data_IF_994407669798
#
_entry.id   IF_994407669798
#
_cell.length_a   1.000
_cell.length_b   1.000
_cell.length_c   1.000
_cell.angle_alpha   90.00
_cell.angle_beta   90.00
_cell.angle_gamma   90.00
#
_symmetry.space_group_name_H-M   'P 1'
#
loop_
_entity.id
_entity.type
_entity.pdbx_description
1 polymer ?
#
# COMPACT_ATOMS: atom_id res chain seq x y z
N UNK A 1 43.03 28.98 18.63
CA UNK A 1 42.61 29.40 17.19
C UNK A 1 42.41 28.32 16.25
N UNK A 2 41.17 27.88 15.57
CA UNK A 2 40.86 27.18 14.88
C UNK A 2 40.13 25.82 15.65
N UNK A 3 39.08 25.27 14.64
CA UNK A 3 38.36 25.77 13.99
C UNK A 3 37.28 24.28 14.10
N UNK A 4 35.80 24.44 14.27
CA UNK A 4 34.63 23.60 14.49
C UNK A 4 34.66 23.07 12.99
N UNK A 5 34.49 21.89 12.68
CA UNK A 5 34.00 21.35 11.08
C UNK A 5 33.19 20.74 11.00
N UNK A 6 31.63 21.20 11.34
CA UNK A 6 30.20 20.36 11.02
C UNK A 6 30.94 19.63 9.56
N UNK A 7 31.01 18.03 10.07
CA UNK A 7 30.68 16.97 8.65
C UNK A 7 28.90 16.48 8.67
N UNK A 8 28.17 17.31 8.12
CA UNK A 8 27.08 16.95 8.16
C UNK A 8 26.73 15.85 6.93
N UNK A 9 26.61 14.46 7.09
CA UNK A 9 26.96 13.09 6.02
C UNK A 9 25.33 13.61 5.17
N UNK A 10 24.98 14.45 4.39
CA UNK A 10 23.87 13.73 3.71
C UNK A 10 24.24 12.72 2.83
N UNK A 11 23.45 11.63 2.92
CA UNK A 11 23.28 10.37 2.50
C UNK A 11 22.35 10.48 1.35
N UNK A 12 22.81 10.48 0.36
CA UNK A 12 22.01 10.70 -0.69
C UNK A 12 21.87 9.05 -1.15
N UNK A 13 20.64 9.06 -0.81
CA UNK A 13 19.81 7.91 -0.92
C UNK A 13 18.87 8.10 -2.93
N UNK A 14 19.81 7.00 -3.55
CA UNK A 14 19.79 7.01 -5.11
C UNK A 14 18.60 6.57 -5.31
N UNK A 15 17.31 7.11 -5.41
CA UNK A 15 16.37 6.87 -5.66
C UNK A 15 16.16 6.18 -7.15
N UNK A 16 16.31 5.20 -7.50
CA UNK A 16 16.04 4.60 -9.13
C UNK A 16 14.89 5.05 -9.56
N UNK A 17 14.59 6.71 -10.15
CA UNK A 17 13.47 6.45 -10.42
C UNK A 17 13.07 5.32 -11.71
N UNK A 18 12.54 4.13 -11.44
CA UNK A 18 12.06 3.42 -12.25
C UNK A 18 10.60 4.27 -12.49
N UNK A 19 10.47 4.62 -13.58
CA UNK A 19 9.22 5.22 -14.32
C UNK A 19 8.36 3.96 -14.31
N UNK A 20 7.57 3.50 -13.51
CA UNK A 20 5.99 2.94 -13.68
C UNK A 20 5.30 3.57 -14.22
N UNK A 21 5.31 3.96 -15.60
CA UNK A 21 4.26 4.63 -16.23
C UNK A 21 2.52 4.14 -15.25
N UNK A 22 2.06 5.21 -15.29
CA UNK A 22 0.70 4.76 -14.76
C UNK A 22 -0.07 4.34 -16.10
N UNK A 23 0.42 2.69 -15.63
CA UNK A 23 -0.66 1.39 -16.12
C UNK A 23 -2.42 2.25 -16.06
N UNK A 24 -3.24 2.67 -16.39
CA UNK A 24 -4.27 2.48 -16.42
C UNK A 24 -5.35 1.04 -16.22
N UNK A 25 -5.41 0.93 -15.61
CA UNK A 25 -5.94 -0.64 -15.52
C UNK A 25 -7.66 -0.35 -15.98
N UNK A 26 -7.86 -0.79 -16.95
CA UNK A 26 -9.74 -0.60 -17.40
C UNK A 26 -10.42 -2.25 -16.95
N UNK A 27 -10.41 -1.50 -15.73
CA UNK A 27 -11.48 -2.95 -15.33
C UNK A 27 -12.76 -3.23 -15.26
N UNK A 28 -13.30 -3.98 -15.54
CA UNK A 28 -14.92 -4.79 -16.37
C UNK A 28 -15.54 -4.45 -15.88
N UNK A 29 -16.54 -3.63 -14.89
CA UNK A 29 -17.76 -3.76 -14.20
C UNK A 29 -18.98 -4.58 -14.51
N UNK A 30 -18.78 -5.57 -13.53
CA UNK A 30 -19.97 -6.25 -13.43
C UNK A 30 -21.22 -5.71 -12.77
N UNK A 31 -22.21 -5.84 -12.80
CA UNK A 31 -23.10 -4.82 -12.06
C UNK A 31 -24.10 -5.71 -11.24
N UNK A 32 -24.03 -5.93 -10.01
CA UNK A 32 -24.65 -6.83 -9.24
C UNK A 32 -25.39 -5.68 -8.72
N UNK A 33 -26.87 -5.99 -8.38
CA UNK A 33 -27.87 -5.30 -7.63
C UNK A 33 -27.59 -5.52 -6.37
N UNK A 34 -27.68 -3.97 -5.56
CA UNK A 34 -27.47 -3.31 -4.03
C UNK A 34 -29.02 -3.90 -3.67
N UNK A 35 -28.32 -4.53 -2.49
CA UNK A 35 -29.57 -4.23 -0.94
C UNK A 35 -28.87 -3.86 0.42
N UNK A 36 -29.77 -3.08 0.54
CA UNK A 36 -29.66 -2.22 1.95
C UNK A 36 -29.86 -2.61 2.84
N UNK A 37 -28.36 -2.32 4.18
CA UNK A 37 -28.21 -2.60 5.51
C UNK A 37 -26.83 -2.25 5.85
N UNK A 38 -27.29 -1.11 6.49
CA UNK A 38 -26.74 -0.40 7.69
C UNK A 38 -26.82 -0.66 9.19
N UNK A 39 -26.11 -0.73 9.97
CA UNK A 39 -26.00 0.40 10.96
C UNK A 39 -24.98 1.28 11.54
N UNK A 40 -25.21 2.49 11.50
CA UNK A 40 -24.24 3.79 12.14
C UNK A 40 -23.27 4.07 12.17
N UNK A 41 -23.82 5.47 10.96
CA UNK A 41 -23.06 6.51 10.84
C UNK A 41 -24.17 8.02 11.21
N UNK A 42 -23.80 9.24 11.23
CA UNK A 42 -24.93 10.38 11.67
C UNK A 42 -25.36 10.97 9.78
N UNK A 43 -26.08 11.38 10.05
CA UNK A 43 -26.90 11.60 8.83
C UNK A 43 -26.59 11.98 7.62
N UNK A 44 -25.35 12.44 7.64
CA UNK A 44 -24.65 13.04 6.63
C UNK A 44 -23.64 13.30 5.86
N UNK A 45 -22.75 12.14 6.00
CA UNK A 45 -21.32 11.65 5.40
C UNK A 45 -21.87 10.75 4.58
N UNK A 46 -21.72 10.50 2.97
CA UNK A 46 -21.45 9.71 2.25
C UNK A 46 -20.44 8.82 2.86
N UNK A 47 -20.84 7.40 3.41
CA UNK A 47 -20.46 6.15 3.38
C UNK A 47 -19.51 6.03 2.47
N UNK A 48 -17.85 6.49 2.91
CA UNK A 48 -16.94 6.01 1.93
C UNK A 48 -16.79 4.59 1.59
N UNK A 49 -16.92 4.04 0.70
CA UNK A 49 -16.96 2.66 0.45
C UNK A 49 -15.96 2.60 -0.46
N UNK A 50 -14.44 1.73 -0.08
CA UNK A 50 -13.44 1.82 -1.06
C UNK A 50 -13.42 0.16 -1.05
N UNK A 51 -12.73 -0.30 -2.18
CA UNK A 51 -12.32 -1.73 -2.60
C UNK A 51 -10.64 -1.75 -2.90
N UNK A 52 -10.05 -2.68 -2.62
CA UNK A 52 -9.09 -3.39 -3.42
C UNK A 52 -8.93 -4.30 -4.09
N UNK A 53 -8.20 -3.99 -5.64
CA UNK A 53 -7.79 -5.17 -6.00
C UNK A 53 -6.16 -5.43 -6.93
N UNK A 54 -5.97 -6.60 -6.63
CA UNK A 54 -4.94 -7.25 -6.55
C UNK A 54 -4.56 -7.13 -8.12
N UNK A 55 -3.47 -7.03 -8.62
CA UNK A 55 -2.37 -7.00 -10.37
C UNK A 55 -1.05 -7.58 -9.97
N UNK A 56 -0.93 -7.92 -11.19
CA UNK A 56 0.54 -8.49 -12.00
C UNK A 56 0.83 -7.51 -12.75
N UNK A 57 1.77 -7.19 -12.80
CA UNK A 57 2.74 -6.69 -13.89
C UNK A 57 4.34 -7.72 -14.48
N UNK A 58 4.15 -7.73 -15.60
CA UNK A 58 5.09 -9.01 -15.86
C UNK A 58 5.20 -8.76 -17.23
N UNK A 59 5.52 -7.79 -18.10
CA UNK A 59 5.55 -8.21 -19.42
C UNK A 59 6.32 -9.18 -19.96
N UNK A 60 7.50 -9.67 -19.27
CA UNK A 60 8.06 -10.56 -19.69
C UNK A 60 7.92 -11.55 -19.38
N UNK A 61 6.01 -12.01 -19.27
CA UNK A 61 6.08 -13.67 -18.77
C UNK A 61 6.83 -14.51 -17.57
N UNK A 62 7.63 -13.81 -16.73
CA UNK A 62 8.54 -14.84 -15.72
C UNK A 62 8.00 -15.68 -15.21
N UNK A 63 6.91 -14.82 -14.68
CA UNK A 63 6.67 -16.19 -13.78
C UNK A 63 6.66 -15.78 -12.47
N UNK A 64 7.58 -14.67 -11.75
CA UNK A 64 7.84 -14.72 -10.81
C UNK A 64 7.13 -13.30 -9.32
N UNK A 65 6.31 -13.16 -10.15
CA UNK A 65 5.33 -12.08 -9.21
C UNK A 65 4.05 -12.68 -8.74
N UNK A 66 3.51 -12.55 -7.65
CA UNK A 66 1.86 -12.65 -7.31
C UNK A 66 1.30 -11.50 -6.48
N UNK A 67 0.30 -11.44 -6.97
CA UNK A 67 -0.74 -10.34 -5.93
C UNK A 67 -1.46 -11.10 -6.14
N UNK A 68 -2.48 -11.71 -4.63
CA UNK A 68 -4.25 -12.11 -4.83
C UNK A 68 -4.13 -12.37 -2.93
N UNK A 69 -5.58 -11.83 -2.98
CA UNK A 69 -6.09 -12.03 -2.03
C UNK A 69 -6.54 -13.69 -1.48
N UNK A 70 -5.07 -13.52 -0.42
CA UNK A 70 -5.62 -15.72 0.03
C UNK A 70 -6.27 -15.65 1.29
N UNK A 71 -7.59 -16.65 1.15
CA UNK A 71 -8.21 -17.05 2.23
C UNK A 71 -7.16 -17.83 3.11
N UNK A 72 -7.90 -17.61 4.44
CA UNK A 72 -7.38 -17.80 5.66
C UNK A 72 -5.74 -17.23 5.86
N UNK A 73 -5.36 -16.62 5.32
CA UNK A 73 -3.72 -15.79 5.60
C UNK A 73 -4.30 -14.95 6.07
N UNK A 74 -5.11 -13.60 6.32
CA UNK A 74 -5.24 -12.86 7.47
C UNK A 74 -5.75 -13.36 8.66
N UNK A 75 -6.16 -11.90 9.12
CA UNK A 75 -6.62 -11.20 10.38
C UNK A 75 -7.58 -12.36 10.46
N UNK A 76 -8.42 -12.69 11.48
CA UNK A 76 -10.10 -12.61 12.05
C UNK A 76 -10.41 -11.59 11.97
N UNK A 77 -11.69 -12.03 10.70
CA UNK A 77 -12.93 -11.32 10.36
C UNK A 77 -14.26 -10.87 11.76
N UNK A 78 -14.27 -10.03 11.65
CA UNK A 78 -15.82 -10.09 12.60
C UNK A 78 -16.72 -10.41 11.94
N UNK A 79 -16.66 -10.10 10.70
CA UNK A 79 -17.64 -10.36 9.40
C UNK A 79 -17.85 -11.53 8.88
N UNK A 80 -16.75 -12.39 8.26
CA UNK A 80 -16.73 -13.45 8.10
C UNK A 80 -15.41 -14.35 8.43
N UNK A 81 -15.40 -15.77 8.28
CA UNK A 81 -14.76 -16.84 8.82
C UNK A 81 -13.52 -17.09 7.46
N UNK A 82 -13.28 -16.50 6.27
CA UNK A 82 -12.70 -16.27 5.30
C UNK A 82 -11.47 -15.70 5.45
N UNK A 83 -10.89 -14.75 6.68
CA UNK A 83 -9.97 -14.41 7.02
C UNK A 83 -8.85 -13.96 6.08
N UNK A 84 -9.31 -13.14 4.92
CA UNK A 84 -8.12 -12.72 3.25
C UNK A 84 -6.92 -12.13 4.40
N UNK A 85 -6.03 -12.43 3.54
CA UNK A 85 -4.41 -11.94 3.43
C UNK A 85 -3.98 -11.62 1.88
N UNK A 86 -3.80 -9.83 1.74
CA UNK A 86 -3.23 -9.98 0.89
C UNK A 86 -1.79 -10.38 0.66
N UNK A 87 -1.60 -11.35 -0.44
CA UNK A 87 0.24 -12.10 -0.72
C UNK A 87 0.15 -11.14 -1.62
N UNK A 88 1.59 -10.30 -1.80
CA UNK A 88 2.33 -9.72 -2.48
C UNK A 88 3.51 -10.08 -2.51
N UNK A 89 4.20 -10.58 -3.56
CA UNK A 89 5.45 -11.48 -4.16
C UNK A 89 5.76 -11.11 -5.35
N UNK A 90 7.34 -10.96 -5.30
CA UNK A 90 8.75 -11.03 -6.56
C UNK A 90 9.45 -12.11 -5.85
N UNK A 91 9.23 -12.83 -6.46
CA UNK A 91 10.41 -13.94 -6.66
C UNK A 91 11.53 -14.16 -7.16
N UNK A 92 12.35 -12.89 -7.42
CA UNK A 92 13.59 -13.11 -8.12
C UNK A 92 14.07 -11.36 -8.14
N UNK A 93 15.12 -10.75 -8.81
CA UNK A 93 15.91 -9.60 -8.69
C UNK A 93 15.03 -8.30 -8.61
N UNK A 94 15.32 -7.51 -8.10
CA UNK A 94 14.61 -6.09 -7.70
C UNK A 94 14.72 -6.00 -9.03
N UNK A 95 15.46 -5.56 -9.86
CA UNK A 95 15.92 -4.62 -11.05
C UNK A 95 15.22 -5.50 -12.94
N UNK A 96 14.59 -7.00 -11.65
CA UNK A 96 13.97 -7.66 -13.03
C UNK A 96 12.18 -6.72 -12.92
N UNK A 97 11.95 -6.32 -14.65
CA UNK A 97 10.91 -5.78 -14.85
C UNK A 97 9.38 -6.60 -14.70
N UNK A 98 8.77 -6.43 -13.09
CA UNK A 98 7.76 -7.06 -12.72
C UNK A 98 7.50 -6.58 -11.62
N UNK A 99 6.53 -6.93 -11.11
CA UNK A 99 5.63 -6.14 -9.42
C UNK A 99 4.52 -6.78 -9.46
N UNK A 100 4.04 -7.10 -8.01
CA UNK A 100 2.73 -7.40 -7.73
C UNK A 100 2.33 -5.92 -6.88
N UNK A 101 0.98 -6.10 -6.95
CA UNK A 101 0.49 -4.88 -6.16
C UNK A 101 -1.00 -5.10 -5.93
N UNK A 102 -1.67 -4.18 -5.33
CA UNK A 102 -3.08 -3.81 -5.26
C UNK A 102 -3.34 -2.20 -5.36
N UNK A 103 -4.46 -1.93 -6.33
CA UNK A 103 -4.90 -0.41 -6.90
C UNK A 103 -6.25 -0.72 -6.06
N UNK A 104 -6.56 0.54 -5.29
CA UNK A 104 -7.83 0.85 -4.70
C UNK A 104 -8.67 1.81 -5.68
N UNK A 105 -9.96 1.32 -5.11
CA UNK A 105 -11.39 2.37 -5.93
C UNK A 105 -12.24 2.39 -4.96
N UNK A 106 -12.26 4.04 -5.97
CA UNK A 106 -13.37 4.92 -5.17
C UNK A 106 -12.85 5.89 -4.11
N UNK A 107 -10.87 6.00 -4.34
CA UNK A 107 -10.42 6.90 -3.49
C UNK A 107 -10.30 8.37 -4.48
N UNK A 108 -10.95 8.76 -5.61
CA UNK A 108 -10.91 9.61 -6.11
C UNK A 108 -11.23 10.66 -6.09
N UNK A 109 -10.88 12.06 -5.78
CA UNK A 109 -11.28 13.05 -4.90
C UNK A 109 -11.34 13.27 -3.58
N UNK A 110 -10.70 12.71 -2.63
CA UNK A 110 -10.70 12.59 -1.40
C UNK A 110 -9.48 12.80 -0.59
N UNK A 111 -9.31 14.27 0.12
CA UNK A 111 -8.31 14.35 1.04
C UNK A 111 -7.65 13.41 1.55
N UNK A 112 -6.29 13.32 2.09
CA UNK A 112 -5.51 11.74 2.41
C UNK A 112 -5.34 12.26 3.54
N UNK A 113 -5.68 11.77 4.95
CA UNK A 113 -5.24 11.83 6.28
C UNK A 113 -4.66 11.07 6.77
N UNK A 114 -4.73 9.33 6.10
CA UNK A 114 -3.76 8.80 7.05
C UNK A 114 -3.86 7.71 5.58
N UNK A 115 -2.75 6.63 5.71
CA UNK A 115 -2.48 5.37 4.99
C UNK A 115 -2.12 4.60 5.71
N UNK A 116 -2.23 2.95 5.84
CA UNK A 116 -1.74 2.29 6.63
C UNK A 116 -2.43 0.34 6.09
N UNK A 117 -1.65 -0.40 6.36
CA UNK A 117 -2.02 -2.12 6.55
C UNK A 117 -1.69 -2.51 7.21
N UNK A 118 -2.24 -3.47 8.17
CA UNK A 118 -1.59 -4.83 8.81
C UNK A 118 -0.80 -5.50 8.75
N UNK A 119 0.39 -5.88 9.05
CA UNK A 119 1.43 -6.51 8.04
C UNK A 119 1.99 -7.43 9.26
N UNK A 120 1.77 -8.76 8.48
CA UNK A 120 2.59 -10.08 9.02
C UNK A 120 3.91 -9.97 9.21
N UNK A 121 4.85 -10.09 10.51
CA UNK A 121 5.46 -10.00 10.76
C UNK A 121 6.42 -10.93 10.17
N UNK A 122 7.96 -10.26 9.92
CA UNK A 122 8.85 -11.46 9.59
C UNK A 122 8.62 -11.05 7.56
N UNK A 123 7.71 -10.64 6.86
CA UNK A 123 7.82 -10.30 6.12
C UNK A 123 8.40 -8.85 5.63
N UNK A 124 8.13 -8.50 4.05
CA UNK A 124 9.37 -7.80 3.42
C UNK A 124 8.21 -6.38 3.51
N UNK A 125 9.34 -5.36 4.01
CA UNK A 125 8.78 -3.85 4.38
C UNK A 125 10.33 -3.12 4.24
N UNK A 126 11.14 -2.66 3.09
CA UNK A 126 12.36 -1.92 2.69
C UNK A 126 10.99 -0.04 2.14
N UNK A 127 12.27 0.31 2.11
CA UNK A 127 11.70 1.36 1.26
C UNK A 127 11.05 1.63 0.21
N UNK A 128 11.05 1.00 -0.59
CA UNK A 128 11.00 0.88 -1.78
C UNK A 128 9.23 -0.34 -1.92
N UNK A 129 9.57 -1.36 -1.11
CA UNK A 129 8.21 -2.40 -1.15
C UNK A 129 7.90 -2.89 0.75
N UNK A 130 6.69 -3.13 0.36
CA UNK A 130 5.39 -2.74 -0.13
C UNK A 130 5.25 -0.83 0.47
N UNK A 131 5.11 -0.44 -1.36
CA UNK A 131 4.58 1.45 -0.65
C UNK A 131 3.71 1.60 -1.60
N UNK A 132 3.14 2.69 -0.88
CA UNK A 132 2.15 3.16 -1.92
C UNK A 132 2.41 4.41 -2.02
N UNK A 133 1.45 4.25 -4.11
CA UNK A 133 1.84 4.78 -4.96
C UNK A 133 0.92 5.75 -4.69
N UNK A 134 0.76 7.57 -4.67
CA UNK A 134 -0.86 7.83 -4.32
C UNK A 134 -0.48 9.20 -5.76
N UNK A 135 -1.18 8.81 -6.73
CA UNK A 135 -1.15 10.28 -7.40
C UNK A 135 -2.55 11.54 -7.67
N UNK A 136 -1.99 12.63 -6.97
CA UNK A 136 -2.97 13.80 -6.80
C UNK A 136 -3.45 14.12 -8.58
N UNK A 137 -4.40 15.12 -8.00
CA UNK A 137 -5.11 15.48 -9.14
C UNK A 137 -4.47 16.46 -10.08
N UNK A 138 -3.06 17.02 -9.42
CA UNK A 138 -2.21 17.64 -10.49
C UNK A 138 -1.19 16.75 -11.01
N UNK A 139 -1.46 15.25 -11.06
CA UNK A 139 -0.59 14.77 -11.27
C UNK A 139 0.90 14.12 -11.00
N UNK A 140 1.25 14.91 -9.66
CA UNK A 140 2.22 14.18 -8.73
C UNK A 140 1.65 12.71 -8.14
N UNK A 141 3.11 12.31 -8.38
CA UNK A 141 2.97 10.87 -7.86
C UNK A 141 4.32 10.94 -6.83
N UNK A 142 3.84 10.58 -5.39
CA UNK A 142 4.07 10.60 -4.36
C UNK A 142 4.23 9.09 -3.66
N UNK A 143 5.23 9.24 -2.97
CA UNK A 143 5.48 7.66 -2.60
C UNK A 143 5.80 7.49 -1.16
N UNK A 144 4.98 6.69 -0.78
CA UNK A 144 5.21 5.88 1.01
C UNK A 144 5.69 4.61 1.23
N UNK A 145 6.93 4.50 1.27
CA UNK A 145 7.76 3.35 1.67
C UNK A 145 7.38 2.62 3.02
N UNK A 146 7.46 1.32 2.84
CA UNK A 146 6.75 0.51 4.07
C UNK A 146 7.53 0.97 5.52
N UNK A 147 9.02 0.82 5.29
CA UNK A 147 10.21 1.24 6.36
C UNK A 147 9.98 2.74 7.09
N UNK A 148 9.13 3.36 6.73
CA UNK A 148 8.90 4.75 6.87
C UNK A 148 7.69 4.58 7.83
N UNK A 149 6.99 4.03 7.69
CA UNK A 149 5.88 3.61 8.66
C UNK A 149 5.81 3.57 10.24
N UNK A 150 5.24 4.24 10.97
CA UNK A 150 5.15 4.61 12.31
C UNK A 150 4.57 2.63 12.81
N UNK A 151 5.05 2.32 13.76
CA UNK A 151 4.96 0.88 13.71
C UNK A 151 3.86 0.33 14.76
N UNK A 152 3.21 -0.13 15.10
CA UNK A 152 2.61 -0.54 16.55
C UNK A 152 2.24 -2.43 16.63
N UNK A 153 2.30 -3.12 17.74
CA UNK A 153 1.80 -4.02 17.81
C UNK A 153 0.40 -4.04 18.10
N UNK A 154 -0.41 -5.49 17.01
CA UNK A 154 -1.36 -5.31 17.13
C UNK A 154 -1.87 -6.33 18.29
N UNK A 155 -3.24 -6.67 18.87
CA UNK A 155 -4.24 -7.55 18.92
C UNK A 155 -3.29 -8.95 19.08
N UNK A 156 -3.06 -9.32 17.50
CA UNK A 156 -2.69 -10.26 17.44
C UNK A 156 -1.64 -10.55 17.03
N UNK A 157 -1.25 -11.68 17.85
CA UNK A 157 0.23 -12.33 17.96
C UNK A 157 0.76 -12.51 16.63
N UNK A 158 2.13 -11.99 15.82
CA UNK A 158 2.77 -11.95 14.67
C UNK A 158 2.03 -10.95 13.40
N UNK A 159 1.43 -10.16 14.01
CA UNK A 159 0.80 -9.40 13.33
C UNK A 159 1.18 -7.45 13.89
N UNK A 160 1.93 -6.36 13.07
CA UNK A 160 2.09 -5.36 13.19
C UNK A 160 1.40 -4.17 12.84
N UNK A 161 0.99 -2.87 13.15
CA UNK A 161 0.43 -2.18 12.52
C UNK A 161 1.23 -1.42 11.69
N UNK A 162 1.21 -0.92 10.72
CA UNK A 162 1.85 0.46 9.85
C UNK A 162 0.81 1.03 9.52
N UNK A 163 1.73 2.53 9.60
CA UNK A 163 0.71 3.70 9.87
C UNK A 163 1.74 4.99 9.08
N UNK A 164 0.93 5.48 8.58
CA UNK A 164 1.70 6.83 7.16
C UNK A 164 1.28 8.09 7.49
N UNK A 165 1.59 9.07 7.82
CA UNK A 165 0.95 10.43 7.75
C UNK A 165 1.49 10.73 6.35
N UNK A 166 0.51 11.10 5.55
CA UNK A 166 0.94 11.59 3.99
C UNK A 166 1.41 12.94 3.56
N UNK A 167 1.40 13.63 4.84
CA UNK A 167 1.92 14.59 4.75
C UNK A 167 3.21 15.16 5.60
N UNK A 168 3.53 14.11 5.79
CA UNK A 168 5.06 13.82 6.49
C UNK A 168 5.82 14.06 5.66
N UNK A 169 7.51 14.56 6.00
CA UNK A 169 8.28 14.58 5.18
C UNK A 169 9.25 13.82 5.16
N UNK A 170 8.85 12.96 6.54
CA UNK A 170 10.01 11.36 6.70
C UNK A 170 9.12 10.34 6.50
N UNK A 171 7.88 10.42 5.91
CA UNK A 171 7.21 8.93 5.23
C UNK A 171 6.42 9.02 3.80
N UNK A 172 6.27 10.39 2.79
CA UNK A 172 6.09 11.23 1.68
C UNK A 172 7.07 11.44 1.32
N UNK A 173 7.15 11.08 -0.15
CA UNK A 173 8.40 11.94 -0.95
C UNK A 173 7.41 11.90 -2.27
N UNK A 174 7.33 12.82 -3.14
CA UNK A 174 7.03 14.03 -2.13
C UNK A 174 5.67 14.61 -1.23
N UNK A 175 5.81 15.48 0.24
CA UNK A 175 4.69 15.01 1.12
C UNK A 175 3.01 15.48 -0.06
N UNK A 176 2.62 14.85 0.71
CA UNK A 176 1.21 15.07 0.15
C UNK A 176 0.47 16.41 0.66
N UNK A 177 0.33 17.34 0.63
CA UNK A 177 -0.66 18.42 0.91
C UNK A 177 -2.38 18.47 1.41
N UNK A 178 -2.69 19.01 2.23
CA UNK A 178 -3.74 18.55 2.74
C UNK A 178 -4.72 19.18 2.29
N UNK A 179 -4.66 20.08 1.12
CA UNK A 179 -5.55 20.52 -0.23
C UNK A 179 -5.32 19.86 -1.21
N UNK A 180 -4.74 19.01 -1.27
CA UNK A 180 -4.49 17.91 -2.48
C UNK A 180 -5.70 17.14 -2.36
N UNK A 181 -6.19 16.80 -3.57
CA UNK A 181 -6.86 15.69 -4.20
C UNK A 181 -6.44 14.23 -4.49
N UNK A 182 -7.29 13.17 -4.35
CA UNK A 182 -6.56 12.04 -4.69
C UNK A 182 -6.74 11.92 -6.23
N UNK A 183 -6.11 11.41 -7.10
CA UNK A 183 -6.55 10.76 -8.34
C UNK A 183 -6.76 9.33 -8.16
N UNK A 184 -5.20 9.02 -8.36
CA UNK A 184 -5.28 6.61 -7.63
C UNK A 184 -4.69 6.68 -6.53
N UNK A 185 -4.65 5.49 -6.01
CA UNK A 185 -3.79 4.77 -4.90
C UNK A 185 -3.49 3.42 -5.63
N UNK A 186 -2.44 3.17 -5.31
CA UNK A 186 -2.06 1.91 -5.49
C UNK A 186 -0.83 1.22 -4.24
N UNK A 187 -0.97 -0.14 -3.80
CA UNK A 187 0.66 -0.36 -3.17
C UNK A 187 1.17 -1.27 -4.35
N UNK A 188 2.39 -0.98 -4.31
CA UNK A 188 3.18 -1.78 -5.24
C UNK A 188 4.57 -2.62 -4.33
N UNK A 189 4.80 -3.70 -5.44
CA UNK A 189 5.20 -4.44 -4.47
C UNK A 189 6.63 -5.21 -5.80
N UNK A 190 7.52 -4.34 -5.89
CA UNK A 190 8.76 -4.63 -6.68
C UNK A 190 10.08 -4.58 -6.47
N UNK A 191 10.43 -4.93 -5.05
CA UNK A 191 11.53 -5.53 -4.52
C UNK A 191 11.41 -6.73 -4.31
N UNK A 192 12.45 -7.57 -5.04
CA UNK A 192 13.07 -8.19 -5.19
C UNK A 192 14.02 -9.29 -3.71
N UNK A 193 13.92 -10.28 -4.03
CA UNK A 193 15.25 -11.46 -3.03
C UNK A 193 16.72 -10.99 -2.76
N UNK A 194 17.18 -10.22 -3.84
CA UNK A 194 18.25 -9.60 -3.39
C UNK A 194 18.37 -8.29 -2.57
N UNK A 195 17.22 -7.88 -2.36
CA UNK A 195 16.93 -6.62 -1.58
C UNK A 195 16.27 -6.92 0.33
N UNK A 196 17.35 -6.50 1.14
CA UNK A 196 16.72 -6.54 2.81
C UNK A 196 15.24 -5.69 3.04
N UNK A 197 14.33 -6.22 4.11
CA UNK A 197 15.66 -6.13 5.40
C UNK A 197 15.40 -7.88 5.26
N UNK A 198 14.80 -8.93 4.84
CA UNK A 198 14.43 -10.22 5.33
C UNK A 198 14.67 -11.31 3.90
N UNK A 199 15.05 -10.43 2.62
CA UNK A 199 15.02 -11.09 1.22
C UNK A 199 14.45 -12.28 0.78
N UNK A 200 12.69 -12.14 1.55
CA UNK A 200 11.98 -12.85 1.36
C UNK A 200 11.20 -12.89 -0.40
N UNK A 201 11.62 -11.64 -0.70
CA UNK A 201 11.02 -11.23 -2.00
C UNK A 201 8.75 -11.13 -1.78
N UNK A 202 8.59 -11.26 -0.73
CA UNK A 202 7.27 -11.54 0.27
C UNK A 202 6.70 -10.82 0.78
N UNK A 203 5.41 -10.29 0.67
CA UNK A 203 4.88 -9.71 2.16
C UNK A 203 3.16 -10.54 2.41
N UNK A 204 3.02 -10.52 3.50
CA UNK A 204 1.35 -10.85 3.75
C UNK A 204 0.80 -9.18 4.38
N UNK A 205 -0.33 -8.50 3.98
CA UNK A 205 -0.79 -7.53 4.01
C UNK A 205 -2.76 -7.79 4.51
N UNK A 206 -2.91 -7.34 6.02
CA UNK A 206 -4.02 -7.19 5.66
C UNK A 206 -4.79 -5.70 6.28
N UNK A 207 -6.13 -5.69 6.63
CA UNK A 207 -6.31 -4.38 7.02
C UNK A 207 -6.26 -3.09 6.20
N UNK A 208 -6.25 -3.19 4.70
CA UNK A 208 -5.47 -1.95 4.41
C UNK A 208 -6.63 -0.52 4.72
N UNK A 209 -5.69 0.16 4.94
CA UNK A 209 -6.28 1.46 5.57
C UNK A 209 -5.87 2.73 4.77
N UNK A 210 -7.38 3.53 4.31
CA UNK A 210 -7.54 4.94 3.95
C UNK A 210 -7.98 5.24 4.43
N UNK A 211 -7.59 6.37 5.09
CA UNK A 211 -8.37 7.26 6.44
C UNK A 211 -9.24 6.87 7.44
N UNK A 212 -8.80 5.32 7.92
CA UNK A 212 -9.35 4.73 9.04
C UNK A 212 -10.35 3.93 8.05
N UNK A 213 -10.68 4.12 7.02
CA UNK A 213 -11.43 2.76 6.26
C UNK A 213 -10.85 1.52 6.07
N UNK A 214 -11.25 0.15 6.59
CA UNK A 214 -9.96 -0.45 6.46
C UNK A 214 -10.73 -1.35 5.25
N UNK A 215 -9.78 -2.00 4.54
CA UNK A 215 -10.22 -3.20 3.43
C UNK A 215 -9.40 -4.40 3.73
N UNK A 216 -9.87 -5.93 4.32
CA UNK A 216 -9.68 -7.01 4.47
C UNK A 216 -9.66 -7.74 3.59
N UNK A 217 -10.17 -7.79 2.42
CA UNK A 217 -10.29 -8.80 1.68
C UNK A 217 -11.10 -8.52 -0.02
N UNK A 218 -11.62 -9.35 -0.50
CA UNK A 218 -11.83 -9.37 -2.22
C UNK A 218 -13.44 -8.79 -1.76
N UNK A 219 -13.52 -7.38 -2.50
CA UNK A 219 -14.89 -7.05 -2.20
C UNK A 219 -15.51 -6.68 -1.19
N UNK A 220 -14.67 -6.72 -0.22
CA UNK A 220 -15.73 -5.89 1.19
C UNK A 220 -16.51 -4.51 1.00
N UNK A 221 -17.64 -4.59 2.02
CA UNK A 221 -18.93 -4.16 1.46
C UNK A 221 -19.66 -3.02 2.72
#
# INVERSE_FOLDING_TARGET
>A
MRRYSFALTIAVLLVAMMTIGAVAVAARVSTGTQRDGAPNGGPNAPDKHFTASPFEFDPTHSGIVVGDWVRHLGLPDTQSDQRFGLLLSKNGTTPTNASAGVVFHGVKGIHLAELGYDLRMGGHCGAGAPRFNVVTTDEVTHFIGCASGTRTATSNPGWERVRFSPTSVTQAFPPISPSETVESIAIVFDEGTDTGPDHSGMVVLDNLDINGVLIGGPGDH
#
